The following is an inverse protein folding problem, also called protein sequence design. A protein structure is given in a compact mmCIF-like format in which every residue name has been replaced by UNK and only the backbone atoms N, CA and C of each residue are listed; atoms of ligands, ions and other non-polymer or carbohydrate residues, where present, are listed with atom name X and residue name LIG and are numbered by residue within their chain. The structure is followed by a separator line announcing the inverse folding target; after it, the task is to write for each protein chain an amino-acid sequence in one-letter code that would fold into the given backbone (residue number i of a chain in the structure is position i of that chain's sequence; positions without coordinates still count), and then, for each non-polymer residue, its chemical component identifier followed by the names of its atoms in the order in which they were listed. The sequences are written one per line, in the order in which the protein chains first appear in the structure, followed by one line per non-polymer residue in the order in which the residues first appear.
data_IF_405592663539
#
_entry.id   IF_405592663539
#
_cell.length_a   1.000
_cell.length_b   1.000
_cell.length_c   1.000
_cell.angle_alpha   90.00
_cell.angle_beta   90.00
_cell.angle_gamma   90.00
#
_symmetry.space_group_name_H-M   'P 1'
#
loop_
_entity.id
_entity.type
_entity.pdbx_description
1 polymer ?
#
# COMPACT_ATOMS: atom_id res chain seq x y z
N UNK A 1 -26.45 -10.94 -32.76
CA UNK A 1 -27.42 -9.08 -32.23
C UNK A 1 -26.77 -8.68 -30.67
N UNK A 2 -26.18 -9.70 -29.99
CA UNK A 2 -25.63 -9.24 -28.43
C UNK A 2 -24.34 -8.61 -28.30
N UNK A 3 -23.00 -8.76 -29.70
CA UNK A 3 -22.11 -8.91 -29.59
C UNK A 3 -20.92 -7.21 -29.28
N UNK A 4 -22.55 -6.29 -29.65
CA UNK A 4 -21.98 -4.73 -29.19
C UNK A 4 -22.31 -4.57 -27.65
N UNK A 5 -23.01 -5.46 -26.71
CA UNK A 5 -23.02 -4.78 -25.15
C UNK A 5 -21.98 -4.84 -24.68
N UNK A 6 -21.05 -5.89 -24.85
CA UNK A 6 -19.87 -6.17 -23.69
C UNK A 6 -18.50 -5.68 -23.88
N UNK A 7 -18.30 -5.56 -25.39
CA UNK A 7 -16.73 -5.35 -25.50
C UNK A 7 -16.42 -3.44 -25.05
N UNK A 8 -17.21 -2.83 -26.40
CA UNK A 8 -16.62 -1.28 -26.42
C UNK A 8 -17.43 -0.60 -24.82
N UNK A 9 -18.70 -1.06 -24.61
CA UNK A 9 -19.12 -0.09 -23.17
C UNK A 9 -18.37 -0.49 -21.98
N UNK A 10 -17.75 -1.39 -21.74
CA UNK A 10 -17.03 -1.51 -20.69
C UNK A 10 -15.35 -0.54 -20.83
N UNK A 11 -14.99 -0.40 -22.00
CA UNK A 11 -14.07 0.20 -22.22
C UNK A 11 -14.46 1.74 -22.10
N UNK A 12 -15.88 1.94 -22.67
CA UNK A 12 -16.19 3.61 -22.11
C UNK A 12 -16.29 3.83 -20.64
N UNK A 13 -16.77 3.01 -20.50
CA UNK A 13 -16.81 3.02 -18.50
C UNK A 13 -15.74 3.25 -17.80
N UNK A 14 -14.61 1.96 -18.15
CA UNK A 14 -13.16 2.63 -17.59
C UNK A 14 -12.48 3.39 -18.08
N UNK A 15 -13.16 4.25 -19.30
CA UNK A 15 -12.58 5.57 -19.63
C UNK A 15 -12.75 6.86 -17.97
N UNK A 16 -13.93 6.63 -18.18
CA UNK A 16 -14.38 7.56 -17.30
C UNK A 16 -14.12 7.72 -15.93
N UNK A 17 -13.96 6.31 -15.65
CA UNK A 17 -12.88 6.42 -14.45
C UNK A 17 -11.87 6.69 -14.20
N UNK A 18 -11.07 6.35 -15.36
CA UNK A 18 -9.56 6.69 -14.83
C UNK A 18 -9.45 8.17 -15.32
N UNK A 19 -10.45 9.30 -16.10
CA UNK A 19 -10.56 10.24 -16.37
C UNK A 19 -10.64 11.21 -14.76
N UNK A 20 -11.86 10.49 -13.87
CA UNK A 20 -12.58 11.10 -12.55
C UNK A 20 -11.39 10.52 -11.11
N UNK A 21 -10.67 9.63 -11.66
CA UNK A 21 -9.80 9.14 -10.03
C UNK A 21 -8.63 9.07 -10.67
N UNK A 22 -7.95 8.90 -12.37
CA UNK A 22 -6.90 8.60 -12.73
C UNK A 22 -6.14 7.62 -12.47
N UNK A 23 -5.12 7.45 -13.80
CA UNK A 23 -4.28 6.03 -14.32
C UNK A 23 -3.87 5.25 -12.63
N UNK A 24 -3.14 6.15 -11.36
CA UNK A 24 -2.63 5.25 -10.42
C UNK A 24 -3.89 5.02 -9.29
N UNK A 25 -4.77 5.52 -9.13
CA UNK A 25 -5.77 4.81 -8.54
C UNK A 25 -6.51 3.98 -8.67
N UNK A 26 -7.10 3.82 -9.87
CA UNK A 26 -7.73 2.35 -10.22
C UNK A 26 -6.97 1.02 -9.56
N UNK A 27 -5.34 0.70 -9.93
CA UNK A 27 -4.72 -0.34 -9.48
C UNK A 27 -4.48 -0.18 -8.15
N UNK A 28 -4.83 0.94 -7.06
CA UNK A 28 -4.50 0.82 -5.93
C UNK A 28 -5.65 0.68 -5.06
N UNK A 29 -6.76 0.97 -5.84
CA UNK A 29 -8.08 0.22 -5.64
C UNK A 29 -8.50 -0.70 -5.66
N UNK A 30 -8.16 -1.48 -7.07
CA UNK A 30 -8.11 -3.22 -6.97
C UNK A 30 -7.50 -4.08 -6.17
N UNK A 31 -5.98 -3.68 -6.08
CA UNK A 31 -5.20 -3.71 -4.84
C UNK A 31 -5.40 -4.12 -3.56
N UNK A 32 -6.22 -2.91 -3.25
CA UNK A 32 -6.80 -3.23 -1.85
C UNK A 32 -7.81 -3.85 -1.72
N UNK A 33 -8.61 -3.53 -2.98
CA UNK A 33 -10.02 -4.75 -2.65
C UNK A 33 -9.74 -5.98 -3.00
N UNK A 34 -8.51 -6.34 -3.70
CA UNK A 34 -7.90 -7.61 -3.91
C UNK A 34 -7.41 -8.45 -2.95
N UNK A 35 -6.78 -8.15 -1.78
CA UNK A 35 -5.94 -8.49 -0.75
C UNK A 35 -7.17 -8.59 0.15
N UNK A 36 -8.40 -7.43 0.64
CA UNK A 36 -9.70 -7.92 1.28
C UNK A 36 -10.38 -9.23 0.63
N UNK A 37 -10.83 -8.98 -0.71
CA UNK A 37 -11.23 -10.79 -1.22
C UNK A 37 -10.46 -11.89 -0.93
N UNK A 38 -9.32 -11.75 -1.02
CA UNK A 38 -8.31 -13.21 -1.12
C UNK A 38 -8.13 -13.46 0.57
N UNK A 39 -8.39 -12.57 1.54
CA UNK A 39 -8.43 -13.00 2.71
C UNK A 39 -10.05 -13.76 3.05
N UNK A 40 -10.73 -12.94 2.42
CA UNK A 40 -12.34 -13.51 2.91
C UNK A 40 -12.79 -15.06 1.84
N UNK A 41 -11.91 -14.76 0.37
CA UNK A 41 -12.19 -15.94 -0.10
C UNK A 41 -11.17 -17.04 0.63
N UNK A 42 -10.38 -17.20 0.79
CA UNK A 42 -9.37 -18.18 1.75
C UNK A 42 -10.35 -18.60 2.71
N UNK A 43 -10.50 -17.64 3.63
CA UNK A 43 -11.76 -18.05 4.68
C UNK A 43 -12.69 -19.48 4.29
N UNK A 44 -13.64 -18.73 3.29
CA UNK A 44 -14.37 -19.48 2.43
C UNK A 44 -14.44 -20.72 1.78
N UNK A 45 -13.28 -20.36 0.87
CA UNK A 45 -12.50 -21.61 0.14
C UNK A 45 -12.19 -22.80 1.30
N UNK A 46 -11.66 -22.40 2.40
CA UNK A 46 -11.46 -23.35 3.37
C UNK A 46 -12.42 -24.04 4.08
N UNK A 47 -13.96 -23.70 4.19
CA UNK A 47 -15.05 -24.32 4.25
C UNK A 47 -15.51 -25.14 3.17
N UNK A 48 -15.23 -24.61 1.58
CA UNK A 48 -16.25 -25.24 0.95
C UNK A 48 -14.89 -26.23 0.09
N UNK A 49 -13.65 -26.53 0.60
CA UNK A 49 -12.99 -27.67 0.08
C UNK A 49 -12.36 -27.53 -1.48
N UNK A 50 -12.48 -26.02 -2.13
CA UNK A 50 -12.16 -25.86 -3.49
C UNK A 50 -11.27 -24.79 -3.58
N UNK A 51 -10.10 -25.16 -4.40
CA UNK A 51 -8.79 -24.73 -4.22
C UNK A 51 -9.23 -23.65 -5.87
N UNK A 52 -8.80 -22.54 -5.59
CA UNK A 52 -7.75 -22.18 -6.94
C UNK A 52 -7.60 -20.40 -6.85
N UNK A 53 -6.51 -19.86 -6.63
CA UNK A 53 -5.79 -18.95 -6.87
C UNK A 53 -5.20 -18.34 -8.18
N UNK A 54 -6.15 -17.51 -8.67
CA UNK A 54 -5.63 -16.60 -9.93
C UNK A 54 -5.10 -15.63 -9.35
N UNK A 55 -3.47 -15.94 -9.33
CA UNK A 55 -2.29 -14.59 -8.85
C UNK A 55 -2.31 -13.34 -10.47
N UNK A 56 -3.26 -13.05 -9.58
CA UNK A 56 -3.54 -11.22 -10.34
C UNK A 56 -2.14 -9.88 -10.27
N UNK A 57 -0.96 -10.53 -10.68
CA UNK A 57 0.06 -9.41 -10.92
C UNK A 57 0.85 -8.74 -10.01
N UNK A 58 1.55 -9.02 -9.35
CA UNK A 58 2.37 -8.37 -8.21
C UNK A 58 2.97 -7.57 -9.03
N UNK A 59 2.86 -5.98 -9.10
CA UNK A 59 3.12 -4.71 -9.87
C UNK A 59 3.63 -4.14 -8.73
N UNK A 60 4.94 -3.80 -8.74
CA UNK A 60 5.74 -2.92 -8.34
C UNK A 60 5.44 -1.87 -8.76
N UNK A 61 5.18 -0.73 -7.48
CA UNK A 61 5.72 0.65 -7.53
C UNK A 61 5.20 1.10 -6.91
N UNK A 62 6.02 1.45 -6.06
CA UNK A 62 6.09 2.91 -4.02
C UNK A 62 7.78 2.22 -4.50
N UNK A 63 8.55 2.53 -4.99
CA UNK A 63 10.26 2.94 -4.81
C UNK A 63 9.94 4.01 -4.26
N UNK A 64 10.33 4.08 -2.62
CA UNK A 64 10.34 4.91 -1.54
C UNK A 64 11.52 5.55 -2.61
N UNK A 65 11.48 6.99 -3.39
CA UNK A 65 12.70 8.01 -3.99
C UNK A 65 13.21 8.32 -2.30
N UNK A 66 13.96 7.14 -1.65
CA UNK A 66 14.87 7.82 -0.92
C UNK A 66 16.00 8.98 -1.25
N UNK A 67 15.89 10.04 -0.70
CA UNK A 67 17.56 10.98 0.01
C UNK A 67 18.38 10.12 0.85
N UNK A 68 19.47 9.29 -0.20
CA UNK A 68 20.44 9.30 0.10
C UNK A 68 21.36 10.65 0.75
N UNK A 69 21.47 10.54 1.88
CA UNK A 69 22.62 11.17 2.74
C UNK A 69 22.39 11.00 3.94
N UNK A 70 23.11 9.29 4.60
CA UNK A 70 23.60 9.09 5.67
C UNK A 70 25.47 9.38 5.28
N UNK A 71 24.85 10.72 5.77
CA UNK A 71 26.56 10.76 6.33
C UNK A 71 27.07 10.70 7.69
N UNK A 72 27.62 9.86 8.16
CA UNK A 72 28.39 9.17 9.78
C UNK A 72 27.99 9.74 10.77
N UNK A 73 27.88 9.48 12.00
CA UNK A 73 27.25 9.71 13.36
C UNK A 73 27.96 10.89 14.00
N UNK A 74 27.30 11.88 14.65
CA UNK A 74 27.50 12.96 15.73
C UNK A 74 27.10 12.49 16.98
N UNK A 75 27.55 12.36 18.15
CA UNK A 75 27.01 11.56 19.16
C UNK A 75 27.26 12.72 20.22
N UNK A 76 25.51 13.31 20.23
CA UNK A 76 25.12 14.25 20.96
C UNK A 76 23.49 13.39 21.43
N UNK A 77 23.73 12.38 22.63
CA UNK A 77 23.00 12.33 23.55
C UNK A 77 23.03 13.15 24.71
N UNK A 78 22.51 14.49 24.65
CA UNK A 78 22.37 15.28 25.69
C UNK A 78 21.33 14.50 26.40
N UNK A 79 21.62 13.36 26.86
CA UNK A 79 20.94 12.98 28.41
C UNK A 79 20.62 14.52 29.83
N UNK A 80 19.50 15.42 29.23
CA UNK A 80 19.31 15.97 30.28
C UNK A 80 18.46 15.70 31.41
N UNK A 81 19.31 14.73 31.65
CA UNK A 81 18.15 14.17 33.23
C UNK A 81 19.66 14.23 34.45
N UNK A 82 19.53 14.36 35.73
CA UNK A 82 20.12 14.00 37.26
C UNK A 82 20.91 15.19 37.36
N UNK A 83 21.03 16.40 38.19
CA UNK A 83 20.28 15.46 39.96
C UNK A 83 21.75 15.40 40.33
N UNK A 84 22.74 16.85 40.87
CA UNK A 84 23.43 16.68 41.29
C UNK A 84 23.85 17.99 41.41
N UNK A 85 24.08 18.28 42.79
CA UNK A 85 24.92 18.99 44.01
C UNK A 85 25.46 20.56 43.40
N UNK A 86 24.67 21.50 43.45
CA UNK A 86 25.15 22.87 44.16
C UNK A 86 24.86 23.06 45.87
N UNK A 87 25.80 22.58 46.21
CA UNK A 87 26.29 23.23 47.70
C UNK A 87 27.15 23.65 47.48
N UNK A 88 27.65 24.91 47.32
CA UNK A 88 28.96 26.13 47.55
C UNK A 88 28.90 26.23 49.13
N UNK A 89 29.96 26.21 49.83
CA UNK A 89 30.16 26.90 51.29
C UNK A 89 30.99 27.78 50.89
N UNK A 90 29.65 29.28 51.95
CA UNK A 90 30.22 30.21 52.35
C UNK A 90 29.62 30.89 53.53
#
# INVERSE_FOLDING_TARGET
MFSNLGGPHLIIILFIIILLFGAPKLPALARSLGQSMKIFRSEVSTKNGAASGTDAADGTTSTPAAPTENTAPGPTATSDTTGGDTRPSA
#
